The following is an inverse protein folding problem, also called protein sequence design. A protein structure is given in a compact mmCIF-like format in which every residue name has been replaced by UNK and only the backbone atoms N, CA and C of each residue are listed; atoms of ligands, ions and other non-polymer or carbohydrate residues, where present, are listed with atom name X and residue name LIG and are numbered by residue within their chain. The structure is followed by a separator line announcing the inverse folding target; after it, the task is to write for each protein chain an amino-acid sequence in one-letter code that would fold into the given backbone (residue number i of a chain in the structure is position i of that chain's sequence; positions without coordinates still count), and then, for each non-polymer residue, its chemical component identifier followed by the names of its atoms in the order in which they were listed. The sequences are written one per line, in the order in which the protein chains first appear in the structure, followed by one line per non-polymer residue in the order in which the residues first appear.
data_IF_791064703509
#
_entry.id   IF_791064703509
#
_cell.length_a   1.000
_cell.length_b   1.000
_cell.length_c   1.000
_cell.angle_alpha   90.00
_cell.angle_beta   90.00
_cell.angle_gamma   90.00
#
_symmetry.space_group_name_H-M   'P 1'
#
loop_
_entity.id
_entity.type
_entity.pdbx_description
1 polymer ?
#
# COMPACT_ATOMS: atom_id res chain seq x y z
N UNK A 1 17.52 -28.50 -14.96
CA UNK A 1 18.33 -27.19 -14.81
C UNK A 1 17.65 -26.19 -14.85
N UNK A 2 17.36 -25.00 -13.01
CA UNK A 2 16.64 -24.13 -12.96
C UNK A 2 17.09 -23.39 -13.77
N UNK A 3 16.80 -22.70 -15.18
CA UNK A 3 17.45 -22.11 -15.76
C UNK A 3 17.91 -20.50 -14.96
N UNK A 4 19.15 -20.23 -14.92
CA UNK A 4 19.43 -18.83 -14.75
C UNK A 4 18.26 -17.53 -14.73
N UNK A 5 17.76 -16.77 -14.27
CA UNK A 5 16.81 -15.75 -14.74
C UNK A 5 17.56 -14.91 -15.23
N UNK A 6 17.72 -14.69 -16.51
CA UNK A 6 18.25 -13.20 -17.32
C UNK A 6 17.76 -12.25 -17.32
N UNK A 7 16.80 -11.99 -16.20
CA UNK A 7 16.76 -10.56 -15.93
C UNK A 7 16.41 -9.99 -14.51
N UNK A 8 16.87 -8.97 -13.74
CA UNK A 8 16.81 -8.27 -12.79
C UNK A 8 15.20 -8.87 -12.21
N UNK A 9 14.84 -9.41 -11.48
CA UNK A 9 13.63 -9.63 -10.73
C UNK A 9 13.36 -8.45 -10.37
N UNK A 10 14.36 -7.80 -9.15
CA UNK A 10 13.81 -6.11 -8.06
C UNK A 10 12.88 -5.29 -9.49
N UNK A 11 14.05 -5.11 -10.62
CA UNK A 11 13.55 -3.94 -11.58
C UNK A 11 12.31 -4.49 -12.42
N UNK A 12 11.88 -5.92 -12.68
CA UNK A 12 10.57 -6.26 -12.90
C UNK A 12 9.79 -6.04 -12.53
N UNK A 13 9.57 -6.66 -11.04
CA UNK A 13 8.71 -6.41 -10.47
C UNK A 13 8.26 -4.92 -9.65
N UNK A 14 9.49 -4.06 -9.71
CA UNK A 14 8.62 -2.75 -9.66
C UNK A 14 8.00 -1.83 -10.94
N UNK A 15 8.59 -2.42 -11.64
CA UNK A 15 7.75 -1.94 -13.31
C UNK A 15 6.19 -2.66 -13.43
N UNK A 16 6.05 -3.84 -12.87
CA UNK A 16 5.43 -4.72 -12.66
C UNK A 16 4.09 -4.17 -12.29
N UNK A 17 4.68 -3.46 -10.68
CA UNK A 17 3.86 -2.66 -9.79
C UNK A 17 3.43 -1.75 -10.43
N UNK A 18 4.23 -0.59 -11.13
CA UNK A 18 3.42 0.43 -11.96
C UNK A 18 2.26 0.35 -13.13
N UNK A 19 2.87 -0.85 -13.68
CA UNK A 19 1.39 -1.07 -14.72
C UNK A 19 0.31 -1.73 -13.35
N UNK A 20 0.28 -2.97 -12.68
CA UNK A 20 -1.05 -2.73 -12.03
C UNK A 20 -1.40 -1.77 -11.36
N UNK A 21 -0.58 -1.19 -10.66
CA UNK A 21 -1.03 0.35 -10.09
C UNK A 21 -2.08 0.95 -11.01
N UNK A 22 -1.42 1.20 -11.76
CA UNK A 22 -2.18 2.56 -13.17
C UNK A 22 -3.08 1.59 -14.19
N UNK A 23 -3.15 0.30 -14.12
CA UNK A 23 -3.95 -0.30 -15.06
C UNK A 23 -5.06 -1.26 -14.31
N UNK A 24 -4.78 -1.71 -13.08
CA UNK A 24 -5.11 -2.81 -12.03
C UNK A 24 -4.88 -3.75 -12.44
N UNK A 25 -5.12 -5.17 -11.78
CA UNK A 25 -5.03 -6.76 -11.85
C UNK A 25 -6.12 -6.82 -13.14
N UNK A 26 -7.05 -6.83 -13.64
CA UNK A 26 -8.15 -7.01 -14.76
C UNK A 26 -7.64 -5.74 -15.80
N UNK A 27 -7.83 -4.95 -15.65
CA UNK A 27 -6.86 -4.35 -16.82
C UNK A 27 -5.54 -4.29 -17.39
N UNK A 28 -4.58 -5.16 -16.83
CA UNK A 28 -3.10 -5.72 -17.52
C UNK A 28 -3.15 -6.87 -17.92
N UNK A 29 -3.12 -6.86 -18.81
CA UNK A 29 -2.35 -7.86 -19.46
C UNK A 29 -1.08 -8.56 -19.67
N UNK A 30 -0.34 -9.63 -19.70
CA UNK A 30 1.24 -10.02 -19.36
C UNK A 30 1.42 -9.70 -20.97
N UNK A 31 1.08 -9.03 -22.23
CA UNK A 31 1.59 -7.92 -23.18
C UNK A 31 1.94 -6.98 -22.81
N UNK A 32 1.21 -6.51 -21.65
CA UNK A 32 1.41 -4.60 -21.20
C UNK A 32 2.63 -5.12 -20.29
N UNK A 33 2.75 -6.38 -19.40
CA UNK A 33 3.62 -6.27 -18.27
C UNK A 33 5.32 -6.74 -19.08
N UNK A 34 5.11 -7.59 -20.47
CA UNK A 34 6.13 -7.84 -21.29
C UNK A 34 6.50 -6.30 -21.76
N UNK A 35 6.10 -5.66 -22.20
CA UNK A 35 6.60 -4.42 -22.80
C UNK A 35 7.00 -3.64 -21.77
N UNK A 36 6.50 -3.24 -20.64
CA UNK A 36 6.75 -2.41 -19.67
C UNK A 36 8.43 -2.86 -18.84
N UNK A 37 8.14 -4.57 -19.00
CA UNK A 37 9.44 -5.13 -17.88
C UNK A 37 10.48 -5.22 -18.98
N UNK A 38 10.40 -4.58 -20.43
CA UNK A 38 11.13 -5.45 -21.64
C UNK A 38 11.79 -6.59 -21.39
N UNK A 39 11.09 -7.63 -20.57
CA UNK A 39 10.98 -9.32 -20.81
C UNK A 39 10.02 -10.03 -21.50
N UNK A 40 10.72 -10.57 -22.57
CA UNK A 40 9.85 -11.53 -23.03
C UNK A 40 8.61 -12.15 -22.60
N UNK A 41 7.53 -12.27 -23.43
CA UNK A 41 6.38 -12.61 -22.66
C UNK A 41 6.24 -14.27 -22.19
N UNK A 42 6.98 -15.09 -22.89
CA UNK A 42 7.34 -16.35 -22.88
C UNK A 42 8.31 -16.84 -21.50
N UNK A 43 8.87 -16.10 -21.24
CA UNK A 43 9.80 -15.40 -20.22
C UNK A 43 8.70 -15.25 -18.69
N UNK A 44 8.19 -14.37 -19.12
CA UNK A 44 7.46 -14.07 -17.83
C UNK A 44 6.35 -15.61 -17.32
N UNK A 45 5.62 -15.85 -18.27
CA UNK A 45 5.19 -17.30 -17.88
C UNK A 45 5.88 -18.01 -17.38
N UNK A 46 7.22 -18.62 -18.05
CA UNK A 46 7.71 -19.65 -17.26
C UNK A 46 8.43 -19.19 -16.06
N UNK A 47 8.29 -17.65 -15.60
CA UNK A 47 9.09 -17.45 -14.10
C UNK A 47 7.93 -17.32 -13.07
N UNK A 48 6.64 -17.26 -13.91
CA UNK A 48 6.09 -16.76 -12.54
C UNK A 48 4.48 -17.89 -12.85
N UNK A 49 4.39 -18.34 -13.76
CA UNK A 49 3.09 -18.91 -14.61
C UNK A 49 2.07 -18.18 -14.92
N UNK A 50 1.39 -17.79 -13.98
CA UNK A 50 0.13 -16.75 -14.67
C UNK A 50 0.55 -15.10 -14.12
N UNK A 51 -0.52 -14.11 -14.19
CA UNK A 51 -1.25 -12.75 -14.21
C UNK A 51 -0.84 -12.46 -12.36
N UNK A 52 -1.79 -13.21 -12.50
CA UNK A 52 -1.88 -13.06 -10.30
C UNK A 52 -0.82 -13.64 -9.56
N UNK A 53 -0.33 -14.76 -9.96
CA UNK A 53 1.09 -14.88 -9.47
C UNK A 53 1.96 -13.79 -9.15
N UNK A 54 2.21 -13.37 -10.65
CA UNK A 54 3.25 -12.07 -10.98
C UNK A 54 2.53 -10.97 -10.31
N UNK A 55 1.70 -10.41 -10.05
CA UNK A 55 0.38 -9.59 -9.06
C UNK A 55 1.43 -9.87 -7.73
N UNK A 56 0.87 -11.18 -6.87
CA UNK A 56 1.26 -11.11 -5.90
C UNK A 56 2.86 -11.33 -5.34
N UNK A 57 3.64 -11.36 -5.96
CA UNK A 57 5.23 -11.25 -6.10
C UNK A 57 5.44 -9.40 -5.99
N UNK A 58 4.61 -9.05 -7.00
CA UNK A 58 4.85 -7.68 -7.01
C UNK A 58 4.34 -6.85 -5.68
N UNK A 59 3.50 -7.46 -5.54
CA UNK A 59 2.62 -7.17 -4.12
C UNK A 59 2.76 -7.15 -3.03
N UNK A 60 3.81 -8.23 -3.08
CA UNK A 60 4.80 -9.16 -1.82
C UNK A 60 6.25 -7.63 -1.88
N UNK A 61 6.24 -7.28 -2.71
CA UNK A 61 7.21 -5.89 -2.48
C UNK A 61 7.02 -4.60 -2.09
N UNK A 62 5.84 -4.38 -2.86
CA UNK A 62 5.20 -3.40 -2.53
C UNK A 62 4.71 -3.28 -0.95
N UNK A 63 3.84 -4.55 -0.15
CA UNK A 63 3.85 -4.85 1.00
C UNK A 63 4.91 -4.37 1.95
N UNK A 64 6.34 -4.64 1.62
CA UNK A 64 7.38 -4.81 2.43
C UNK A 64 7.63 -3.53 2.73
N UNK A 65 8.06 -2.88 1.68
CA UNK A 65 8.42 -1.34 1.61
C UNK A 65 6.97 -0.13 2.39
N UNK A 66 5.67 -0.42 2.12
CA UNK A 66 4.57 0.22 3.01
C UNK A 66 4.71 -0.13 4.29
N UNK A 67 4.73 -0.62 4.55
CA UNK A 67 4.82 -1.79 6.23
C UNK A 67 6.45 -1.17 7.08
N UNK A 68 7.16 -1.29 6.37
CA UNK A 68 8.44 -0.79 6.20
C UNK A 68 8.67 0.86 6.66
N UNK A 69 7.70 1.68 5.70
CA UNK A 69 7.71 3.17 6.10
C UNK A 69 6.72 3.45 7.04
N UNK A 70 5.47 2.57 7.19
CA UNK A 70 4.87 2.52 8.48
C UNK A 70 5.51 2.55 10.01
N UNK A 71 6.43 1.85 10.01
CA UNK A 71 7.51 1.62 10.77
C UNK A 71 7.93 2.59 11.65
N UNK A 72 8.91 3.30 10.41
CA UNK A 72 9.52 4.19 10.72
C UNK A 72 9.43 5.61 11.03
N UNK A 73 7.42 6.14 10.43
CA UNK A 73 6.90 6.93 11.22
C UNK A 73 6.57 6.86 12.47
N UNK A 74 5.73 5.71 12.67
CA UNK A 74 5.74 5.15 14.16
C UNK A 74 6.68 4.62 15.15
N UNK A 75 8.03 5.55 14.64
CA UNK A 75 9.24 5.13 15.84
C UNK A 75 9.30 7.02 16.39
N UNK A 76 8.95 7.98 15.92
CA UNK A 76 8.76 9.10 16.52
C UNK A 76 8.09 9.07 17.89
N UNK A 77 8.60 9.54 19.28
CA UNK A 77 8.49 9.82 20.11
C UNK A 77 6.91 10.61 20.42
N UNK A 78 6.70 12.00 19.54
CA UNK A 78 5.47 12.29 19.80
C UNK A 78 4.23 11.93 18.78
N UNK A 79 3.40 11.56 19.19
CA UNK A 79 2.41 10.63 18.86
C UNK A 79 1.54 11.52 17.47
N UNK A 80 1.75 12.75 18.13
CA UNK A 80 0.59 13.54 16.85
C UNK A 80 2.05 13.27 15.64
N UNK A 81 2.74 13.72 15.95
CA UNK A 81 3.91 13.67 14.74
C UNK A 81 4.10 12.70 13.69
N UNK A 82 4.39 11.42 14.75
CA UNK A 82 4.41 9.98 14.31
C UNK A 82 3.04 9.70 13.01
N UNK A 83 2.19 9.71 13.83
CA UNK A 83 0.29 9.54 13.11
C UNK A 83 0.70 10.84 11.62
N UNK A 84 1.18 11.85 11.86
CA UNK A 84 0.93 12.99 10.76
C UNK A 84 2.12 12.12 9.96
N UNK A 85 3.72 11.77 10.45
CA UNK A 85 4.60 11.10 9.30
C UNK A 85 4.10 9.92 8.72
N UNK A 86 3.20 9.11 9.17
CA UNK A 86 2.75 8.06 8.81
C UNK A 86 1.28 8.28 7.87
N UNK A 87 0.75 9.17 7.99
CA UNK A 87 -0.17 9.68 6.72
C UNK A 87 0.00 10.20 5.65
N UNK A 88 1.23 11.08 6.16
CA UNK A 88 2.38 11.94 5.18
C UNK A 88 2.81 10.34 3.88
N UNK A 89 3.20 9.55 4.50
CA UNK A 89 3.86 8.47 4.05
C UNK A 89 2.97 7.63 3.34
N UNK A 90 1.73 7.25 3.41
CA UNK A 90 0.52 7.00 2.71
C UNK A 90 0.45 7.67 1.67
N UNK A 91 -0.28 9.25 1.55
CA UNK A 91 -0.25 10.08 0.78
C UNK A 91 0.85 9.91 -0.50
N UNK A 92 2.42 10.44 0.04
CA UNK A 92 3.21 9.98 -0.77
C UNK A 92 3.30 8.46 -1.57
N UNK A 93 2.94 7.83 -0.69
CA UNK A 93 2.83 6.35 -1.85
C UNK A 93 1.32 6.51 -2.58
N UNK A 94 0.83 7.12 -2.73
CA UNK A 94 -0.11 7.02 -3.89
C UNK A 94 -0.06 8.52 -4.54
N UNK A 95 0.60 9.47 -4.36
CA UNK A 95 0.53 10.63 -4.87
C UNK A 95 1.79 10.67 -6.16
N UNK A 96 2.92 10.25 -5.89
CA UNK A 96 4.40 10.11 -6.42
C UNK A 96 4.05 9.28 -7.71
N UNK A 97 4.35 10.26 -8.77
CA UNK A 97 4.68 9.77 -9.91
C UNK A 97 6.77 9.42 -10.53
N UNK A 98 7.30 8.36 -11.39
CA UNK A 98 6.60 8.44 -12.57
C UNK A 98 5.52 6.51 -12.78
N UNK A 99 5.53 6.04 -12.02
CA UNK A 99 5.45 4.70 -12.36
C UNK A 99 3.85 4.81 -11.96
N UNK A 100 2.95 5.58 -11.87
CA UNK A 100 1.44 6.41 -11.65
C UNK A 100 0.47 6.52 -10.57
N UNK A 101 0.17 7.35 -10.65
CA UNK A 101 -0.63 8.02 -9.45
C UNK A 101 -1.81 6.90 -9.03
N UNK A 102 -2.37 6.39 -7.76
CA UNK A 102 -3.04 5.72 -6.85
C UNK A 102 -2.64 4.63 -6.58
N UNK A 103 -3.28 3.85 -5.09
CA UNK A 103 -2.79 3.47 -4.11
C UNK A 103 -3.18 1.71 -4.74
N UNK A 104 -1.98 0.82 -4.80
CA UNK A 104 -2.28 -0.62 -5.11
C UNK A 104 -3.27 -1.39 -4.36
N UNK A 105 -2.94 -1.14 -3.31
CA UNK A 105 -4.14 -1.69 -2.40
C UNK A 105 -5.46 -1.66 -2.57
N UNK A 106 -5.93 -0.33 -2.62
CA UNK A 106 -6.86 0.34 -3.05
C UNK A 106 -7.70 -0.42 -3.81
N UNK A 107 -7.25 -0.36 -5.10
CA UNK A 107 -7.61 -0.67 -6.41
C UNK A 107 -7.67 -2.52 -6.56
N UNK A 108 -6.76 -3.24 -6.31
CA UNK A 108 -7.15 -4.38 -6.29
C UNK A 108 -8.11 -4.82 -5.08
N UNK A 109 -8.07 -4.21 -4.22
CA UNK A 109 -9.71 -4.54 -3.30
C UNK A 109 -11.03 -4.16 -4.03
N UNK A 110 -10.64 -3.48 -4.93
CA UNK A 110 -11.63 -3.80 -5.32
C UNK A 110 -12.32 -4.51 -6.47
N UNK A 111 -11.19 -4.88 -7.38
CA UNK A 111 -11.17 -6.00 -8.10
C UNK A 111 -10.67 -7.64 -7.34
N UNK A 112 -10.87 -7.50 -6.05
CA UNK A 112 -10.61 -8.65 -5.41
C UNK A 112 -12.05 -9.51 -5.06
N UNK A 113 -13.03 -8.71 -5.47
CA UNK A 113 -14.13 -9.97 -5.68
C UNK A 113 -14.16 -10.78 -6.87
N UNK A 114 -13.29 -10.29 -7.90
CA UNK A 114 -13.26 -11.06 -9.09
C UNK A 114 -11.75 -11.74 -9.72
N UNK A 115 -10.89 -11.16 -8.93
CA UNK A 115 -9.38 -11.58 -8.39
C UNK A 115 -9.37 -13.15 -8.19
N UNK A 116 -10.48 -14.02 -7.53
CA UNK A 116 -10.19 -15.21 -6.56
C UNK A 116 -9.34 -14.67 -5.21
N UNK A 117 -9.58 -16.17 -4.44
CA UNK A 117 -8.87 -15.87 -3.35
C UNK A 117 -7.94 -15.63 -2.62
N UNK A 118 -6.85 -15.72 -3.52
CA UNK A 118 -5.37 -15.33 -3.05
C UNK A 118 -5.30 -13.96 -2.82
N UNK A 119 -5.53 -13.16 -3.76
CA UNK A 119 -5.35 -11.38 -3.99
C UNK A 119 -5.92 -11.53 -2.63
N UNK A 120 -7.72 -11.32 -2.43
CA UNK A 120 -7.84 -11.18 -1.41
C UNK A 120 -7.40 -11.42 -0.16
N UNK A 121 -6.91 -12.69 0.07
CA UNK A 121 -6.08 -12.90 0.91
C UNK A 121 -5.03 -12.38 1.79
N UNK A 122 -4.17 -11.69 0.38
CA UNK A 122 -3.22 -11.22 0.76
C UNK A 122 -3.03 -9.38 0.89
N UNK A 123 -4.27 -8.72 0.47
CA UNK A 123 -4.73 -7.72 0.82
C UNK A 123 -5.40 -7.49 2.21
N UNK A 124 -6.02 -9.10 3.31
CA UNK A 124 -6.36 -8.91 4.40
C UNK A 124 -5.34 -8.84 5.19
N UNK A 125 -4.53 -9.77 5.11
CA UNK A 125 -2.99 -9.55 5.94
C UNK A 125 -2.41 -8.38 5.83
N UNK A 126 -1.81 -7.62 4.73
CA UNK A 126 -1.90 -6.48 5.17
C UNK A 126 -2.10 -5.53 5.73
N UNK A 127 -3.55 -5.47 5.60
CA UNK A 127 -4.30 -4.37 6.31
C UNK A 127 -4.15 -4.99 7.92
N UNK A 128 -3.85 -5.95 8.26
CA UNK A 128 -4.09 -6.81 9.09
C UNK A 128 -2.78 -6.44 10.32
N UNK A 129 -1.78 -6.50 8.93
CA UNK A 129 -0.21 -6.33 9.57
C UNK A 129 -0.24 -4.62 9.93
N UNK A 130 -0.79 -4.24 9.18
CA UNK A 130 -0.96 -2.47 9.40
C UNK A 130 -1.45 -2.35 10.31
N UNK A 131 -2.86 -2.70 10.97
CA UNK A 131 -3.13 -2.50 11.92
C UNK A 131 -2.83 -2.73 13.32
N UNK A 132 -2.06 -3.82 13.28
CA UNK A 132 -1.39 -5.05 14.43
C UNK A 132 -0.07 -3.41 14.52
N UNK A 133 0.69 -2.99 13.49
CA UNK A 133 2.17 -2.43 14.08
C UNK A 133 1.42 -0.92 14.27
N UNK A 134 0.19 -0.30 14.61
CA UNK A 134 -0.16 1.00 14.30
C UNK A 134 -1.16 0.97 16.16
N UNK A 135 -1.62 -0.29 16.01
CA UNK A 135 -2.37 -0.65 17.57
C UNK A 135 -0.93 -0.87 18.33
N UNK A 136 0.33 -1.59 17.95
CA UNK A 136 1.39 -1.56 18.80
C UNK A 136 2.02 -0.13 19.51
N UNK A 137 1.77 0.95 18.07
CA UNK A 137 2.84 2.25 18.59
C UNK A 137 1.61 2.45 19.61
N UNK A 138 0.32 2.38 19.35
CA UNK A 138 -0.90 3.34 20.05
C UNK A 138 -0.97 2.96 21.31
N UNK A 139 -0.76 1.67 21.54
CA UNK A 139 -0.39 0.75 23.30
C UNK A 139 0.58 1.36 23.71
N UNK A 140 1.34 1.55 23.47
CA UNK A 140 2.82 2.44 24.10
C UNK A 140 2.50 3.43 25.31
N UNK A 141 2.43 3.72 26.58
CA UNK A 141 2.52 4.08 27.69
C UNK A 141 1.90 5.98 27.54
N UNK A 142 2.91 6.11 27.11
CA UNK A 142 2.79 7.91 26.84
C UNK A 142 1.81 8.04 25.61
N UNK A 143 1.19 6.76 24.21
CA UNK A 143 0.39 7.36 23.42
C UNK A 143 -0.84 6.42 24.06
N UNK A 144 -1.20 5.94 24.33
CA UNK A 144 -2.67 5.48 24.78
C UNK A 144 -3.45 6.44 25.84
N UNK A 145 -2.81 7.24 26.95
CA UNK A 145 -3.79 8.08 27.21
C UNK A 145 -3.30 8.81 26.81
N UNK A 146 -3.21 9.43 25.31
CA UNK A 146 -3.62 10.70 24.66
C UNK A 146 -4.82 10.34 23.59
N UNK A 147 -5.05 9.48 23.74
CA UNK A 147 -6.06 8.94 22.65
C UNK A 147 -7.64 9.04 23.41
N UNK A 148 -8.86 9.58 22.37
CA UNK A 148 -10.03 9.79 22.73
C UNK A 148 -10.63 8.34 22.70
N UNK A 149 -9.98 7.63 21.71
CA UNK A 149 -10.77 5.96 21.87
C UNK A 149 -9.81 4.84 21.91
N UNK A 150 -10.18 3.47 22.10
CA UNK A 150 -9.09 2.73 22.46
C UNK A 150 -8.08 2.61 21.29
N UNK A 151 -6.62 2.40 21.41
CA UNK A 151 -5.21 2.07 20.60
C UNK A 151 -6.33 0.80 18.98
N UNK A 152 -6.89 -0.17 19.54
CA UNK A 152 -7.69 -0.69 18.74
C UNK A 152 -8.55 -0.33 17.86
N UNK A 153 -9.62 0.69 18.03
CA UNK A 153 -10.17 1.36 17.75
C UNK A 153 -9.67 2.64 16.31
N UNK A 154 -8.37 3.43 17.43
CA UNK A 154 -7.65 4.30 16.43
C UNK A 154 -6.85 3.49 15.31
N UNK A 155 -6.41 3.12 15.48
CA UNK A 155 -5.62 1.75 14.21
C UNK A 155 -6.24 1.92 13.26
N UNK A 156 -7.75 1.22 13.86
CA UNK A 156 -8.53 0.66 12.57
C UNK A 156 -9.20 2.13 11.76
N UNK A 157 -9.14 3.11 12.26
CA UNK A 157 -9.44 4.25 11.72
C UNK A 157 -8.81 4.66 11.29
N UNK A 158 -7.52 4.62 11.56
CA UNK A 158 -6.48 5.03 10.70
C UNK A 158 -6.23 4.43 9.70
N UNK A 159 -6.41 2.72 9.43
CA UNK A 159 -6.25 1.84 8.58
C UNK A 159 -7.57 2.44 6.76
N UNK A 160 -9.19 2.71 7.83
CA UNK A 160 -9.72 2.99 6.70
C UNK A 160 -9.48 4.05 6.38
N UNK A 161 -9.20 5.35 7.16
CA UNK A 161 -8.73 6.50 6.39
C UNK A 161 -8.01 6.88 5.63
N UNK A 162 -6.74 5.55 5.26
CA UNK A 162 -5.86 5.65 4.61
C UNK A 162 -6.36 4.83 3.08
N UNK A 163 -7.07 3.76 2.80
CA UNK A 163 -8.14 3.63 1.93
C UNK A 163 -9.25 4.97 1.31
N UNK A 164 -9.66 5.94 2.51
CA UNK A 164 -10.36 6.50 2.09
C UNK A 164 -9.63 8.12 1.10
N UNK A 165 -8.42 8.25 2.25
CA UNK A 165 -7.51 9.22 0.88
C UNK A 165 -7.27 8.84 -0.03
N UNK A 166 -6.89 7.49 -0.33
CA UNK A 166 -6.55 6.75 -1.55
C UNK A 166 -7.99 7.27 -2.95
N UNK A 167 -8.82 7.30 -2.40
CA UNK A 167 -10.17 7.36 -3.27
C UNK A 167 -10.01 8.84 -3.70
N UNK A 168 -10.04 9.86 -2.81
CA UNK A 168 -10.11 10.67 -2.86
C UNK A 168 -8.73 11.31 -3.78
N UNK A 169 -7.60 11.02 -3.62
CA UNK A 169 -6.63 11.03 -4.60
C UNK A 169 -7.13 10.42 -6.20
N UNK A 170 -7.73 9.69 -6.35
CA UNK A 170 -7.85 9.02 -7.50
C UNK A 170 -9.23 10.37 -8.11
N UNK A 171 -9.77 10.93 -7.72
CA UNK A 171 -10.59 11.85 -7.81
C UNK A 171 -10.18 13.24 -8.35
N UNK A 172 -8.61 13.23 -8.47
CA UNK A 172 -8.02 14.22 -8.71
C UNK A 172 -8.07 15.30 -7.28
N UNK A 173 -8.72 15.08 -5.80
CA UNK A 173 -8.47 16.17 -4.61
C UNK A 173 -6.79 16.13 -4.73
N UNK A 174 -6.47 17.40 -4.55
CA UNK A 174 -4.90 17.85 -4.36
C UNK A 174 -4.59 17.34 -3.44
N UNK A 175 -3.08 17.27 -3.26
CA UNK A 175 -2.03 16.50 -2.06
C UNK A 175 -2.38 17.28 -0.84
N UNK A 176 -2.02 18.75 -0.80
CA UNK A 176 -2.52 19.51 0.26
C UNK A 176 -3.73 19.30 1.08
N UNK A 177 -5.43 18.91 0.14
CA UNK A 177 -6.15 18.79 0.69
C UNK A 177 -6.31 17.57 1.86
N UNK A 178 -5.64 16.61 0.80
CA UNK A 178 -5.40 15.50 1.48
C UNK A 178 -4.62 15.22 2.65
N UNK A 179 -3.78 16.28 2.53
CA UNK A 179 -2.69 16.33 4.19
C UNK A 179 -3.51 17.04 5.18
N UNK A 180 -4.55 17.91 4.60
CA UNK A 180 -5.56 18.81 5.83
C UNK A 180 -6.13 17.88 6.18
N UNK A 181 -6.97 16.94 5.46
CA UNK A 181 -8.02 15.97 6.17
C UNK A 181 -7.47 14.99 7.17
N UNK A 182 -5.78 14.74 6.57
CA UNK A 182 -4.66 13.69 7.65
C UNK A 182 -4.85 14.52 8.58
N UNK A 183 -4.32 15.44 9.07
CA UNK A 183 -3.98 16.69 10.22
C UNK A 183 -5.56 16.60 11.04
N UNK A 184 -6.76 16.76 10.59
CA UNK A 184 -7.82 16.93 11.00
C UNK A 184 -8.51 15.36 11.57
N UNK A 185 -7.73 14.69 11.17
CA UNK A 185 -8.55 13.28 11.52
C UNK A 185 -7.41 12.65 13.15
N UNK A 186 -5.88 13.37 13.02
CA UNK A 186 -4.97 13.44 14.14
C UNK A 186 -5.54 14.31 15.41
N UNK A 187 -6.14 15.42 14.84
CA UNK A 187 -6.51 16.20 15.85
C UNK A 187 -8.18 15.48 16.76
N UNK A 188 -8.66 14.76 16.06
CA UNK A 188 -9.58 13.98 16.44
C UNK A 188 -9.17 12.83 17.34
N UNK A 189 -8.11 12.02 16.51
CA UNK A 189 -7.24 10.97 17.74
C UNK A 189 -7.02 11.41 18.85
N UNK A 190 -5.98 12.61 18.71
CA UNK A 190 -5.22 13.03 19.81
C UNK A 190 -5.69 14.31 20.34
N UNK A 191 -6.38 14.86 21.04
CA UNK A 191 -6.54 16.08 21.62
C UNK A 191 -5.51 16.86 21.64
N UNK A 192 -5.51 17.90 22.00
CA UNK A 192 -4.49 19.10 22.68
C UNK A 192 -4.10 18.76 23.77
#
# INVERSE_FOLDING_TARGET
MVGIRQFDEEKLLAEAEGVFRAKGLEGTSMADLAVATGVQRGSLYNAYGDKEALFLRSFARYEARFLAAAEEALVIEDLRMALIAFLEAAIANMTVAPTGRGCLTTRAAVEARQAGGRVRDGLLRLMSELEARLRTALSRPGAAGRLKSSPQQAARLLVVFTRGLAVMERLDVAPDTLRADARALVDLLVPA
#
